data_IF_005206087470
#
_entry.id   IF_005206087470
#
_cell.length_a   1.000
_cell.length_b   1.000
_cell.length_c   1.000
_cell.angle_alpha   90.00
_cell.angle_beta   90.00
_cell.angle_gamma   90.00
#
_symmetry.space_group_name_H-M   'P 1'
#
loop_
_entity.id
_entity.type
_entity.pdbx_description
1 polymer ?
#
# COMPACT_ATOMS: atom_id res chain seq x y z
N UNK A 1 21.57 -11.96 -18.61
CA UNK A 1 20.81 -11.66 -17.52
C UNK A 1 19.22 -10.72 -17.69
N UNK A 2 19.75 -9.31 -17.78
CA UNK A 2 18.56 -8.33 -18.35
C UNK A 2 17.58 -8.65 -19.31
N UNK A 3 17.55 -9.16 -20.30
CA UNK A 3 16.54 -10.00 -21.59
C UNK A 3 15.72 -11.04 -20.51
N UNK A 4 16.65 -12.10 -20.00
CA UNK A 4 16.14 -13.14 -19.48
C UNK A 4 14.92 -12.66 -18.26
N UNK A 5 15.21 -11.78 -17.24
CA UNK A 5 14.61 -10.80 -16.52
C UNK A 5 13.27 -10.50 -16.89
N UNK A 6 13.56 -9.87 -17.93
CA UNK A 6 12.32 -9.04 -18.94
C UNK A 6 11.11 -10.14 -19.19
N UNK A 7 12.00 -10.94 -19.61
CA UNK A 7 10.99 -12.54 -20.17
C UNK A 7 9.78 -12.97 -19.11
N UNK A 8 10.79 -13.36 -17.89
CA UNK A 8 10.28 -13.70 -16.44
C UNK A 8 9.26 -12.93 -16.21
N UNK A 9 9.34 -11.46 -16.32
CA UNK A 9 8.21 -10.24 -15.79
C UNK A 9 7.03 -10.15 -16.62
N UNK A 10 7.67 -10.33 -17.83
CA UNK A 10 6.39 -10.33 -18.89
C UNK A 10 5.60 -11.59 -19.16
N UNK A 11 6.01 -12.74 -18.69
CA UNK A 11 5.46 -13.75 -18.16
C UNK A 11 4.57 -13.66 -17.25
N UNK A 12 4.63 -13.72 -15.57
CA UNK A 12 4.46 -12.83 -14.75
C UNK A 12 2.99 -11.64 -14.52
N UNK A 13 3.50 -11.03 -15.21
CA UNK A 13 2.11 -9.92 -16.00
C UNK A 13 1.24 -10.71 -16.50
N UNK A 14 1.56 -11.53 -17.86
CA UNK A 14 0.32 -12.38 -18.27
C UNK A 14 0.11 -13.29 -17.20
N UNK A 15 0.21 -13.86 -16.35
CA UNK A 15 -0.37 -14.68 -15.19
C UNK A 15 -1.29 -13.93 -14.40
N UNK A 16 -1.19 -12.78 -14.64
CA UNK A 16 -1.98 -11.31 -13.82
C UNK A 16 -1.43 -11.56 -12.26
N UNK A 17 -0.04 -11.42 -12.00
CA UNK A 17 0.81 -11.23 -11.13
C UNK A 17 0.43 -9.56 -10.87
N UNK A 18 -0.05 -8.84 -9.77
CA UNK A 18 0.05 -7.44 -9.28
C UNK A 18 0.98 -6.99 -8.77
N UNK A 19 1.24 -5.84 -9.61
CA UNK A 19 2.31 -4.83 -9.11
C UNK A 19 2.02 -3.74 -8.79
N UNK A 20 2.24 -3.25 -7.33
CA UNK A 20 1.91 -1.75 -7.04
C UNK A 20 2.76 -1.33 -6.69
N UNK A 21 3.38 -0.14 -7.40
CA UNK A 21 3.90 1.14 -6.98
C UNK A 21 4.14 1.42 -5.97
N UNK A 22 4.59 0.63 -4.90
CA UNK A 22 5.04 1.40 -3.88
C UNK A 22 6.15 2.51 -3.56
N UNK A 23 6.02 3.46 -3.54
CA UNK A 23 7.39 4.31 -3.06
C UNK A 23 7.92 3.85 -1.32
N UNK A 24 9.48 3.65 -1.27
CA UNK A 24 9.45 3.62 0.08
C UNK A 24 10.21 4.95 0.33
N UNK A 25 9.78 5.44 1.78
CA UNK A 25 10.51 6.86 2.16
C UNK A 25 12.27 6.14 2.29
N UNK A 26 12.97 6.66 2.11
CA UNK A 26 14.56 6.95 2.65
C UNK A 26 14.80 8.08 3.23
N UNK A 27 15.16 8.00 4.72
CA UNK A 27 15.46 9.63 5.48
C UNK A 27 17.40 9.62 5.40
N UNK A 28 17.29 10.44 4.78
CA UNK A 28 18.81 11.13 4.41
C UNK A 28 18.94 11.75 5.97
N UNK A 29 20.27 10.88 6.33
CA UNK A 29 20.87 11.40 7.62
C UNK A 29 21.84 12.60 7.87
N UNK A 30 22.07 13.35 8.51
CA UNK A 30 23.39 14.39 8.17
C UNK A 30 24.35 13.52 9.82
N UNK A 31 25.36 14.36 10.25
CA UNK A 31 26.55 13.93 10.37
C UNK A 31 26.42 13.55 11.93
N UNK A 32 25.75 14.04 12.69
CA UNK A 32 24.75 13.77 13.84
C UNK A 32 23.72 12.53 13.94
N UNK A 33 23.28 12.04 12.64
CA UNK A 33 22.43 11.39 12.57
C UNK A 33 20.95 12.01 13.25
N UNK A 34 20.71 13.05 12.42
CA UNK A 34 19.42 13.95 12.37
C UNK A 34 19.24 13.85 11.01
N UNK A 35 17.57 13.46 10.93
CA UNK A 35 16.67 13.15 9.61
C UNK A 35 16.86 14.68 9.10
N UNK A 36 17.25 15.19 7.49
CA UNK A 36 17.34 16.61 7.14
C UNK A 36 16.14 16.33 5.71
N UNK A 37 15.94 15.37 5.38
CA UNK A 37 15.68 14.93 4.27
C UNK A 37 14.70 13.80 3.45
N UNK A 38 13.88 13.42 3.28
CA UNK A 38 13.22 12.06 3.21
C UNK A 38 13.06 12.11 1.41
N UNK A 39 13.60 10.65 1.33
CA UNK A 39 13.59 10.47 -0.27
C UNK A 39 12.78 9.83 -0.97
N UNK A 40 12.02 9.56 -1.68
CA UNK A 40 11.60 8.76 -2.30
C UNK A 40 12.52 7.67 -2.66
N UNK A 41 12.75 6.68 -2.33
CA UNK A 41 12.96 5.51 -3.45
C UNK A 41 12.79 4.76 -4.57
N UNK A 42 13.25 5.02 -5.60
CA UNK A 42 12.70 4.28 -7.15
C UNK A 42 13.59 2.81 -7.15
N UNK A 43 13.27 1.69 -7.38
CA UNK A 43 13.82 0.50 -7.83
C UNK A 43 14.17 0.93 -8.94
N UNK A 44 15.46 0.68 -9.18
CA UNK A 44 16.26 0.61 -10.44
C UNK A 44 16.35 -0.88 -11.26
N UNK A 45 16.56 -0.50 -12.37
CA UNK A 45 16.24 -1.96 -13.52
C UNK A 45 17.18 -2.94 -12.79
N UNK A 46 18.05 -3.04 -11.95
CA UNK A 46 19.12 -3.98 -11.38
C UNK A 46 18.26 -4.87 -10.11
N UNK A 47 17.74 -3.66 -9.28
CA UNK A 47 16.77 -4.57 -8.42
C UNK A 47 15.59 -5.30 -8.91
N UNK A 48 14.75 -4.61 -9.71
CA UNK A 48 13.87 -5.19 -10.77
C UNK A 48 14.25 -6.97 -11.11
N UNK A 49 15.59 -6.30 -11.57
CA UNK A 49 15.75 -7.95 -12.20
C UNK A 49 16.28 -8.87 -11.21
N UNK A 50 16.86 -8.67 -10.57
CA UNK A 50 17.10 -9.13 -8.77
C UNK A 50 15.66 -9.80 -8.27
N UNK A 51 14.60 -8.61 -8.11
CA UNK A 51 13.66 -9.43 -7.98
C UNK A 51 12.90 -10.78 -8.29
N UNK A 52 13.19 -9.79 -9.96
CA UNK A 52 12.40 -11.64 -11.00
C UNK A 52 13.06 -12.97 -10.83
N UNK A 53 14.78 -12.67 -10.65
CA UNK A 53 15.10 -14.10 -10.18
C UNK A 53 14.68 -14.26 -9.08
N UNK A 54 14.84 -13.71 -7.81
CA UNK A 54 14.25 -14.34 -6.28
C UNK A 54 12.97 -14.88 -6.66
N UNK A 55 11.80 -14.23 -7.08
CA UNK A 55 10.84 -14.83 -7.35
C UNK A 55 10.52 -15.84 -8.10
N UNK A 56 11.30 -16.22 -9.08
CA UNK A 56 11.72 -17.19 -10.17
C UNK A 56 11.67 -18.97 -8.92
N UNK A 57 13.38 -18.08 -8.20
CA UNK A 57 14.19 -19.41 -7.36
C UNK A 57 12.79 -19.59 -6.15
N UNK A 58 12.24 -18.66 -5.71
CA UNK A 58 11.19 -18.97 -4.46
C UNK A 58 9.91 -19.91 -5.10
N UNK A 59 9.39 -19.44 -6.37
CA UNK A 59 8.52 -20.31 -7.09
C UNK A 59 8.67 -21.94 -7.10
N UNK A 60 9.96 -22.34 -7.56
CA UNK A 60 10.67 -23.16 -7.92
C UNK A 60 11.28 -24.01 -7.12
N UNK A 61 11.19 -23.60 -6.17
CA UNK A 61 11.73 -24.35 -4.30
C UNK A 61 10.35 -24.73 -4.19
N UNK A 62 9.21 -23.64 -3.84
CA UNK A 62 7.81 -24.37 -3.50
C UNK A 62 7.41 -25.25 -4.27
N UNK A 63 7.46 -25.24 -5.36
CA UNK A 63 6.91 -26.43 -6.09
C UNK A 63 7.56 -27.42 -6.35
N UNK A 64 8.99 -27.02 -5.64
CA UNK A 64 9.74 -28.87 -5.62
C UNK A 64 9.13 -29.14 -4.53
N UNK A 65 8.91 -28.64 -3.58
CA UNK A 65 8.66 -29.10 -2.21
C UNK A 65 7.16 -29.47 -2.04
N UNK A 66 6.15 -29.13 -2.59
CA UNK A 66 5.28 -29.52 -2.90
C UNK A 66 5.02 -31.03 -3.86
N UNK A 67 6.14 -31.43 -4.97
CA UNK A 67 5.43 -32.31 -5.98
C UNK A 67 6.57 -33.38 -5.02
N UNK A 68 7.27 -32.83 -3.63
CA UNK A 68 8.25 -34.11 -3.37
C UNK A 68 7.53 -34.06 -1.70
N UNK A 69 6.46 -33.51 -1.46
CA UNK A 69 5.79 -33.64 -0.05
C UNK A 69 6.68 -32.99 0.79
N UNK A 70 7.82 -32.31 0.91
CA UNK A 70 8.86 -31.93 1.60
C UNK A 70 7.79 -30.62 2.76
N UNK A 71 8.10 -30.87 4.03
CA UNK A 71 7.73 -29.93 5.04
C UNK A 71 8.33 -29.14 4.55
N UNK A 72 7.75 -27.66 5.05
CA UNK A 72 8.35 -26.46 5.15
C UNK A 72 7.42 -25.21 4.57
N UNK A 73 7.91 -23.91 5.18
CA UNK A 73 7.12 -22.92 5.43
C UNK A 73 6.73 -21.78 3.68
N UNK A 74 5.42 -22.13 3.38
CA UNK A 74 5.22 -21.39 2.13
C UNK A 74 5.02 -20.06 2.67
N UNK A 75 4.98 -19.20 1.54
CA UNK A 75 4.46 -18.11 2.17
C UNK A 75 3.24 -17.47 1.27
N UNK A 76 1.96 -17.55 2.09
CA UNK A 76 0.51 -17.58 1.67
C UNK A 76 -0.22 -16.06 1.11
N UNK A 77 -0.79 -16.12 0.24
CA UNK A 77 -2.07 -14.77 0.35
C UNK A 77 -2.61 -15.12 -0.06
N UNK A 78 -3.91 -14.78 0.38
CA UNK A 78 -5.14 -15.48 0.48
C UNK A 78 -5.66 -14.10 -0.66
N UNK A 79 -7.05 -14.38 -1.03
CA UNK A 79 -7.80 -13.80 -1.87
C UNK A 79 -8.08 -12.23 -0.98
N UNK A 80 -8.78 -11.32 -1.67
CA UNK A 80 -9.07 -10.07 -1.22
C UNK A 80 -10.35 -10.47 -0.25
N UNK A 81 -10.78 -9.74 0.61
CA UNK A 81 -11.68 -9.27 1.61
C UNK A 81 -12.80 -9.29 0.47
N UNK A 82 -13.94 -9.89 0.73
CA UNK A 82 -14.99 -9.36 -0.22
C UNK A 82 -15.92 -8.29 -0.10
N UNK A 83 -16.23 -7.81 1.26
CA UNK A 83 -16.40 -6.47 1.74
C UNK A 83 -15.48 -5.47 1.24
N UNK A 84 -14.51 -5.14 1.16
CA UNK A 84 -13.22 -4.37 1.19
C UNK A 84 -13.57 -4.08 -0.32
N UNK A 85 -13.30 -5.38 -1.16
CA UNK A 85 -13.51 -5.41 -2.74
C UNK A 85 -14.64 -4.96 -2.99
N UNK A 86 -15.95 -4.92 -2.38
CA UNK A 86 -16.89 -4.55 -2.54
C UNK A 86 -16.70 -2.46 -2.67
N UNK A 87 -16.11 -2.57 -1.85
CA UNK A 87 -15.94 -0.96 -1.06
C UNK A 87 -15.23 -0.23 -2.26
N UNK A 88 -13.72 -0.93 -2.72
CA UNK A 88 -13.18 -0.37 -3.79
C UNK A 88 -14.66 -0.58 -5.35
N UNK A 89 -15.00 -1.23 -5.76
CA UNK A 89 -15.77 -1.24 -6.75
C UNK A 89 -17.19 -0.26 -6.69
N UNK A 90 -17.56 0.32 -5.53
CA UNK A 90 -18.34 1.15 -5.49
C UNK A 90 -17.64 2.47 -5.98
N UNK A 91 -16.48 2.39 -5.02
CA UNK A 91 -15.65 3.96 -5.38
C UNK A 91 -15.36 3.70 -6.46
N UNK A 92 -14.98 2.59 -7.54
CA UNK A 92 -14.91 2.99 -9.27
C UNK A 92 -16.25 3.48 -9.79
N UNK A 93 -16.90 2.58 -9.16
CA UNK A 93 -18.24 2.79 -9.90
C UNK A 93 -18.96 4.29 -9.76
N UNK A 94 -18.63 5.16 -8.36
CA UNK A 94 -18.58 6.67 -8.28
C UNK A 94 -17.78 7.38 -9.05
N UNK A 95 -16.73 6.73 -9.65
CA UNK A 95 -15.43 7.51 -10.48
C UNK A 95 -15.97 7.21 -12.12
N UNK A 96 -17.23 6.89 -12.65
CA UNK A 96 -17.50 6.09 -13.56
C UNK A 96 -16.47 4.93 -14.40
N UNK A 97 -15.81 4.56 -13.59
CA UNK A 97 -14.62 3.17 -13.76
C UNK A 97 -15.25 1.98 -14.25
N UNK A 98 -15.53 1.28 -14.83
CA UNK A 98 -16.01 0.23 -15.35
C UNK A 98 -15.56 -0.84 -14.06
N UNK A 99 -15.56 -1.47 -13.30
CA UNK A 99 -15.77 -2.21 -12.31
C UNK A 99 -16.47 -3.81 -11.74
N UNK A 100 -16.88 -4.18 -13.30
CA UNK A 100 -17.79 -5.21 -13.61
C UNK A 100 -16.98 -6.51 -13.04
N UNK A 101 -15.94 -6.45 -13.47
CA UNK A 101 -14.76 -7.46 -13.30
C UNK A 101 -14.70 -8.20 -11.77
N UNK A 102 -14.62 -6.98 -10.76
CA UNK A 102 -14.48 -7.08 -9.39
C UNK A 102 -15.42 -7.61 -8.69
N UNK A 103 -15.67 -8.90 -9.22
CA UNK A 103 -16.55 -10.01 -8.26
C UNK A 103 -15.97 -10.23 -6.96
N UNK A 104 -16.50 -11.07 -6.18
CA UNK A 104 -16.41 -11.86 -5.21
C UNK A 104 -15.15 -12.76 -5.43
N UNK A 105 -15.38 -13.33 -6.75
CA UNK A 105 -14.31 -14.31 -6.85
C UNK A 105 -13.53 -13.83 -7.93
N UNK A 106 -12.52 -12.50 -7.89
CA UNK A 106 -11.70 -11.92 -9.30
C UNK A 106 -10.98 -12.62 -8.75
N UNK A 107 -9.77 -12.50 -9.74
CA UNK A 107 -8.56 -13.07 -10.11
C UNK A 107 -7.50 -12.01 -10.07
N UNK A 108 -6.28 -12.57 -9.68
CA UNK A 108 -5.07 -11.11 -9.59
C UNK A 108 -5.12 -10.59 -11.36
N UNK A 109 -5.45 -11.00 -11.91
CA UNK A 109 -5.14 -10.37 -13.29
C UNK A 109 -6.20 -9.30 -13.38
N UNK A 110 -7.64 -9.33 -12.99
CA UNK A 110 -8.43 -8.57 -13.04
C UNK A 110 -8.28 -6.89 -11.92
N UNK A 111 -7.90 -7.21 -10.98
CA UNK A 111 -7.07 -6.28 -10.34
C UNK A 111 -6.12 -5.34 -11.02
N UNK A 112 -5.01 -6.43 -11.52
CA UNK A 112 -4.11 -5.55 -12.23
C UNK A 112 -4.78 -4.98 -13.42
N UNK A 113 -5.59 -5.61 -14.54
CA UNK A 113 -6.41 -5.01 -15.65
C UNK A 113 -7.04 -3.49 -15.18
N UNK A 114 -7.59 -3.42 -13.67
CA UNK A 114 -8.37 -1.95 -13.38
C UNK A 114 -7.14 -1.33 -12.93
N UNK A 115 -6.19 -1.45 -12.63
CA UNK A 115 -5.04 -0.46 -12.36
C UNK A 115 -4.48 -0.28 -13.23
N UNK A 116 -3.88 -0.87 -14.18
CA UNK A 116 -3.70 -0.67 -15.62
C UNK A 116 -4.49 0.72 -16.41
N UNK A 117 -5.95 0.38 -16.15
CA UNK A 117 -6.68 0.82 -17.16
C UNK A 117 -7.11 2.80 -16.23
N UNK A 118 -6.53 2.43 -15.20
CA UNK A 118 -6.61 3.96 -14.18
C UNK A 118 -5.50 4.53 -14.10
N UNK A 119 -4.17 4.05 -14.64
CA UNK A 119 -3.00 4.46 -14.43
C UNK A 119 -3.02 6.08 -14.22
N UNK A 120 -3.27 6.41 -15.61
CA UNK A 120 -2.70 7.67 -16.17
C UNK A 120 -4.03 8.89 -15.65
N UNK A 121 -5.10 8.28 -14.84
CA UNK A 121 -6.05 9.34 -14.13
C UNK A 121 -5.40 9.73 -13.12
N UNK A 122 -6.05 11.43 -12.79
CA UNK A 122 -5.97 11.87 -11.64
C UNK A 122 -6.29 10.71 -10.44
N UNK A 123 -6.88 10.18 -10.26
CA UNK A 123 -7.17 9.18 -9.06
C UNK A 123 -6.55 8.13 -8.96
N UNK A 124 -5.44 8.01 -9.90
CA UNK A 124 -4.77 6.43 -9.19
C UNK A 124 -4.40 6.40 -8.45
N UNK A 125 -3.73 6.82 -7.40
CA UNK A 125 -2.93 7.25 -6.09
C UNK A 125 -4.36 6.36 -4.95
N UNK A 126 -5.33 6.74 -5.37
CA UNK A 126 -6.52 6.68 -4.30
C UNK A 126 -6.74 5.20 -4.98
N UNK A 127 -7.24 5.20 -5.62
CA UNK A 127 -7.18 3.80 -6.57
C UNK A 127 -6.92 2.39 -6.15
N UNK A 128 -5.43 2.81 -6.03
CA UNK A 128 -3.88 1.98 -6.17
C UNK A 128 -4.20 1.59 -4.56
N UNK A 129 -4.46 2.55 -3.76
CA UNK A 129 -4.46 2.63 -1.96
C UNK A 129 -5.61 2.02 -1.58
N UNK A 130 -6.50 2.06 -2.00
CA UNK A 130 -7.86 1.45 -1.97
C UNK A 130 -7.76 -0.32 -2.34
N UNK A 131 -6.92 -0.64 -3.30
CA UNK A 131 -6.65 -1.74 -4.08
C UNK A 131 -5.95 -2.44 -3.28
N UNK A 132 -4.97 -2.00 -3.12
CA UNK A 132 -4.20 -2.42 -1.82
C UNK A 132 -4.82 -2.44 -0.74
N UNK A 133 -5.34 -1.95 0.31
CA UNK A 133 -6.74 -1.82 1.49
C UNK A 133 -7.64 -3.13 1.56
N UNK A 134 -7.83 -3.57 0.48
CA UNK A 134 -8.40 -4.65 -0.01
C UNK A 134 -7.96 -6.07 -0.20
N UNK A 135 -6.58 -6.24 -0.09
CA UNK A 135 -5.98 -7.54 -0.11
C UNK A 135 -5.82 -7.67 1.60
N UNK A 136 -5.70 -9.08 1.47
CA UNK A 136 -5.25 -9.52 2.77
C UNK A 136 -3.98 -9.40 3.20
N UNK A 137 -3.32 -9.93 4.13
CA UNK A 137 -1.91 -10.07 4.75
C UNK A 137 -1.45 -11.13 4.65
N UNK A 138 -0.61 -11.04 3.69
CA UNK A 138 0.75 -12.26 3.36
C UNK A 138 1.18 -13.09 4.78
N UNK A 139 0.90 -13.65 4.85
CA UNK A 139 1.48 -15.04 6.00
C UNK A 139 2.36 -16.00 5.45
N UNK A 140 3.16 -16.87 6.94
CA UNK A 140 3.72 -18.24 6.65
C UNK A 140 2.44 -19.15 6.92
N UNK A 141 2.65 -20.12 6.25
CA UNK A 141 1.34 -21.38 6.52
C UNK A 141 2.67 -22.77 6.11
N UNK A 142 2.23 -23.79 6.41
CA UNK A 142 2.80 -24.95 6.55
C UNK A 142 2.08 -25.56 5.30
N UNK A 143 0.92 -25.27 4.70
CA UNK A 143 -0.02 -25.84 3.70
C UNK A 143 0.42 -24.57 2.91
N UNK A 144 0.53 -25.08 1.24
CA UNK A 144 0.74 -24.33 -0.04
C UNK A 144 -0.73 -23.85 -0.55
N UNK A 145 -1.07 -23.12 0.20
CA UNK A 145 -2.97 -21.89 0.28
C UNK A 145 -2.74 -21.07 -1.46
N UNK A 146 -1.44 -20.82 -2.17
CA UNK A 146 -0.90 -19.88 -3.15
C UNK A 146 -1.17 -18.97 -2.54
N UNK A 147 -0.47 -17.44 -3.42
CA UNK A 147 0.07 -16.28 -3.41
C UNK A 147 -0.95 -15.64 -4.12
N UNK A 148 -1.68 -14.99 -3.84
CA UNK A 148 -2.95 -14.40 -4.95
C UNK A 148 -1.99 -13.29 -5.46
N UNK A 149 -1.46 -11.94 -4.62
CA UNK A 149 -0.90 -10.98 -5.60
C UNK A 149 0.20 -11.03 -6.67
N UNK A 150 0.73 -12.37 -6.35
CA UNK A 150 1.96 -12.96 -6.84
C UNK A 150 1.53 -14.11 -8.74
N UNK A 151 -0.06 -14.17 -8.34
CA UNK A 151 -0.86 -15.21 -8.74
C UNK A 151 0.35 -15.96 -9.67
N UNK A 152 0.45 -17.18 -7.67
CA UNK A 152 0.90 -18.36 -8.01
C UNK A 152 0.62 -19.31 -7.29
N UNK A 153 0.53 -20.44 -7.98
CA UNK A 153 0.06 -21.41 -7.11
C UNK A 153 0.90 -21.96 -5.55
N UNK A 154 2.01 -22.25 -6.24
CA UNK A 154 2.96 -22.38 -4.82
C UNK A 154 4.10 -21.37 -4.66
N UNK A 155 4.32 -20.64 -3.59
CA UNK A 155 5.37 -20.27 -3.33
C UNK A 155 5.77 -19.90 -1.42
N UNK A 156 7.17 -19.56 -2.05
CA UNK A 156 7.79 -19.68 -0.59
C UNK A 156 8.66 -18.64 -0.64
N UNK A 157 9.32 -18.31 1.17
CA UNK A 157 10.28 -17.60 0.72
C UNK A 157 11.85 -18.71 0.58
N UNK A 158 12.97 -18.60 0.12
CA UNK A 158 13.78 -19.10 0.21
C UNK A 158 15.49 -18.14 -0.08
N UNK A 159 15.25 -17.14 -0.50
CA UNK A 159 16.31 -16.43 -1.30
C UNK A 159 17.08 -15.32 -0.62
N UNK A 160 16.69 -15.68 1.46
CA UNK A 160 16.88 -14.41 1.84
C UNK A 160 17.43 -15.02 3.52
N UNK A 161 18.17 -15.88 3.45
CA UNK A 161 18.30 -17.02 4.77
C UNK A 161 19.01 -16.87 5.51
N UNK A 162 19.52 -15.66 5.48
CA UNK A 162 20.58 -14.59 6.75
C UNK A 162 19.30 -14.09 7.72
N UNK A 163 18.54 -13.47 7.17
CA UNK A 163 17.83 -12.61 7.51
C UNK A 163 16.14 -12.89 7.75
N UNK A 164 15.88 -14.23 7.09
CA UNK A 164 14.07 -14.64 7.37
C UNK A 164 14.29 -16.10 7.57
N UNK A 165 14.14 -16.35 8.99
CA UNK A 165 14.08 -17.56 9.12
C UNK A 165 13.53 -18.70 8.51
N UNK A 166 12.13 -18.90 7.77
CA UNK A 166 11.65 -19.11 7.27
C UNK A 166 12.22 -19.75 5.60
N UNK A 167 13.02 -18.61 5.04
CA UNK A 167 13.94 -19.29 4.45
C UNK A 167 15.05 -19.79 4.75
N UNK A 168 15.27 -20.22 6.04
CA UNK A 168 16.28 -21.44 6.73
C UNK A 168 15.51 -22.49 6.88
N UNK A 169 14.52 -22.95 7.70
CA UNK A 169 13.57 -23.66 7.30
C UNK A 169 13.78 -24.44 5.71
N UNK A 170 13.11 -23.71 5.06
CA UNK A 170 13.47 -24.02 3.50
C UNK A 170 14.82 -24.93 2.98
N UNK A 171 15.51 -23.61 3.27
CA UNK A 171 17.20 -23.91 2.78
C UNK A 171 17.43 -25.72 3.52
N UNK A 172 17.01 -25.56 4.76
CA UNK A 172 17.48 -27.05 5.69
C UNK A 172 16.78 -27.84 5.04
N UNK A 173 15.25 -27.69 5.22
CA UNK A 173 14.34 -29.12 4.13
C UNK A 173 15.10 -29.55 3.15
N UNK A 174 15.55 -28.31 2.26
CA UNK A 174 16.46 -28.87 0.81
C UNK A 174 17.26 -29.51 0.77
N UNK A 175 17.82 -28.97 2.20
CA UNK A 175 19.28 -30.00 1.96
C UNK A 175 19.17 -31.25 2.60
N UNK A 176 18.21 -31.34 3.30
CA UNK A 176 17.83 -32.99 4.10
C UNK A 176 17.47 -34.05 3.12
N UNK A 177 16.63 -33.04 1.56
CA UNK A 177 15.86 -34.17 1.27
C UNK A 177 17.72 -34.24 0.05
N UNK A 178 18.20 -33.48 -0.60
CA UNK A 178 19.35 -33.92 -0.68
C UNK A 178 20.47 -34.68 -0.29
N UNK A 179 20.30 -34.79 0.86
CA UNK A 179 21.08 -35.48 1.39
C UNK A 179 20.41 -37.25 1.77
N UNK A 180 19.01 -37.24 1.19
CA UNK A 180 18.18 -38.43 1.45
C UNK A 180 17.55 -38.31 2.98
N UNK A 181 17.74 -37.92 3.68
CA UNK A 181 17.59 -37.58 5.05
C UNK A 181 15.76 -36.57 5.05
N UNK A 182 15.24 -36.88 5.90
CA UNK A 182 14.21 -36.00 6.81
C UNK A 182 14.23 -34.39 7.02
N UNK A 183 12.93 -33.97 6.53
CA UNK A 183 13.10 -32.25 6.69
C UNK A 183 12.69 -32.39 8.51
N UNK A 184 14.13 -31.06 8.99
CA UNK A 184 14.35 -31.42 10.48
C UNK A 184 12.99 -30.63 11.51
N UNK A 185 11.91 -29.94 10.68
CA UNK A 185 11.01 -29.22 10.98
C UNK A 185 9.45 -29.91 10.69
N UNK A 186 8.65 -30.21 11.18
CA UNK A 186 7.68 -31.11 10.50
C UNK A 186 6.31 -31.09 11.51
N UNK A 187 5.20 -31.32 10.99
CA UNK A 187 3.78 -31.28 12.13
C UNK A 187 3.95 -30.07 12.99
N UNK A 188 3.37 -30.24 13.88
CA UNK A 188 3.24 -29.08 14.83
C UNK A 188 4.38 -28.06 15.07
N UNK A 189 5.70 -28.58 14.59
CA UNK A 189 6.41 -27.71 15.34
C UNK A 189 6.59 -26.35 13.96
N UNK A 190 6.53 -27.25 12.92
CA UNK A 190 6.38 -26.63 11.34
C UNK A 190 5.29 -25.27 11.85
N UNK A 191 4.17 -25.82 12.03
CA UNK A 191 2.82 -24.67 11.72
C UNK A 191 3.28 -23.42 13.18
N UNK A 192 4.17 -23.91 13.98
CA UNK A 192 3.87 -23.39 15.35
C UNK A 192 5.19 -22.22 14.81
N UNK A 193 5.92 -22.46 13.69
CA UNK A 193 7.12 -21.91 13.27
C UNK A 193 6.83 -21.07 12.41
N UNK A 194 5.31 -21.36 11.80
CA UNK A 194 4.71 -20.43 10.44
C UNK A 194 3.75 -19.11 11.35
N UNK A 195 3.44 -19.74 12.36
CA UNK A 195 2.60 -18.47 13.22
C UNK A 195 3.80 -17.49 13.87
N UNK A 196 4.58 -18.14 14.66
CA UNK A 196 5.73 -17.17 14.84
C UNK A 196 6.21 -16.32 14.16
N UNK A 197 6.72 -16.79 13.05
CA UNK A 197 7.26 -16.22 11.97
C UNK A 197 6.65 -14.77 11.21
N UNK A 198 5.13 -15.19 11.30
CA UNK A 198 4.06 -14.29 10.77
C UNK A 198 3.98 -13.10 11.28
N UNK A 199 3.53 -13.16 13.04
CA UNK A 199 4.05 -12.94 14.33
C UNK A 199 4.86 -11.28 14.58
N UNK A 200 6.53 -12.25 14.08
CA UNK A 200 7.49 -11.35 14.21
C UNK A 200 7.69 -10.54 13.11
N UNK A 201 7.26 -10.83 12.19
CA UNK A 201 7.49 -9.62 10.35
C UNK A 201 6.61 -9.35 10.85
N UNK A 202 5.08 -9.42 11.41
CA UNK A 202 4.00 -7.97 12.37
C UNK A 202 4.52 -6.83 12.84
N UNK A 203 5.18 -7.68 13.57
CA UNK A 203 6.33 -6.80 15.10
C UNK A 203 7.37 -5.84 14.05
N UNK A 204 8.10 -6.48 13.70
CA UNK A 204 9.31 -5.68 12.87
C UNK A 204 8.87 -4.85 11.76
N UNK A 205 8.08 -5.11 10.81
CA UNK A 205 6.54 -4.37 10.22
C UNK A 205 6.42 -3.12 10.58
N UNK A 206 5.92 -2.76 12.34
CA UNK A 206 5.61 -2.10 13.02
C UNK A 206 6.20 -1.49 14.02
N UNK A 207 7.46 -1.81 14.15
CA UNK A 207 8.37 -1.46 14.38
C UNK A 207 9.39 -0.13 13.65
N UNK A 208 9.40 -0.88 12.17
CA UNK A 208 9.52 -0.43 11.14
C UNK A 208 9.30 1.22 10.59
N UNK A 209 7.58 0.98 10.85
CA UNK A 209 6.84 2.37 10.62
C UNK A 209 6.74 3.06 11.84
N UNK A 210 6.80 2.76 13.11
CA UNK A 210 7.07 3.58 13.83
C UNK A 210 8.14 4.38 14.01
N UNK A 211 9.38 3.85 13.66
CA UNK A 211 10.62 4.40 13.50
C UNK A 211 10.44 5.35 12.42
N UNK A 212 10.51 5.06 11.30
CA UNK A 212 9.97 5.99 10.36
C UNK A 212 9.00 7.09 10.41
N UNK A 213 7.82 7.40 11.32
CA UNK A 213 7.02 8.24 11.89
C UNK A 213 7.98 9.42 13.04
N UNK A 214 8.51 8.42 13.74
CA UNK A 214 9.50 9.41 14.27
C UNK A 214 10.59 10.09 13.80
N UNK A 215 11.12 9.59 12.59
CA UNK A 215 12.57 10.48 12.13
C UNK A 215 11.83 11.42 11.18
N UNK A 216 10.13 11.21 10.49
CA UNK A 216 9.45 12.59 9.94
C UNK A 216 9.66 13.19 10.78
N UNK A 217 8.30 13.12 12.58
CA UNK A 217 8.45 13.76 13.25
C UNK A 217 9.78 15.06 13.72
N UNK A 218 10.54 13.94 14.06
CA UNK A 218 12.04 14.38 14.41
C UNK A 218 12.75 15.60 13.01
N UNK A 219 11.76 15.66 12.02
CA UNK A 219 12.67 16.23 10.60
C UNK A 219 11.35 17.20 11.07
N UNK A 220 10.46 17.20 10.75
CA UNK A 220 9.16 18.28 10.93
C UNK A 220 9.24 18.91 11.94
N UNK A 221 10.07 18.88 13.06
CA UNK A 221 10.30 20.02 14.47
C UNK A 221 10.78 21.48 14.15
N UNK A 222 11.50 21.47 12.94
CA UNK A 222 12.87 22.48 12.69
C UNK A 222 11.23 23.23 11.93
N UNK A 223 10.55 22.81 11.26
CA UNK A 223 9.23 23.47 10.31
C UNK A 223 8.05 23.89 11.20
N UNK A 224 7.60 23.64 12.16
CA UNK A 224 6.80 24.42 13.25
C UNK A 224 6.22 25.66 12.53
N UNK A 225 5.24 25.99 12.28
CA UNK A 225 4.79 27.46 11.77
C UNK A 225 5.26 27.55 10.39
N UNK A 226 5.75 26.82 9.67
CA UNK A 226 5.82 26.70 7.86
C UNK A 226 4.53 26.00 7.35
N UNK A 227 4.74 26.37 6.21
CA UNK A 227 3.11 25.91 5.35
C UNK A 227 3.80 25.05 4.48
N UNK A 228 2.87 24.02 4.13
CA UNK A 228 3.36 22.96 2.57
C UNK A 228 1.97 22.78 2.24
N UNK A 229 2.34 22.91 1.06
CA UNK A 229 1.18 21.90 -0.41
C UNK A 229 1.39 20.21 0.50
N UNK A 230 0.49 19.86 0.21
CA UNK A 230 0.16 18.20 0.53
C UNK A 230 -0.70 17.60 -0.08
N UNK A 231 -1.30 16.35 0.23
CA UNK A 231 -2.33 15.51 -0.61
C UNK A 231 -2.98 14.85 0.72
N UNK A 232 -4.07 14.97 0.63
CA UNK A 232 -4.85 13.47 1.52
C UNK A 232 -4.42 12.41 0.86
N UNK A 233 -4.07 11.84 2.14
CA UNK A 233 -3.54 10.53 1.99
C UNK A 233 -4.42 9.30 2.60
N UNK A 234 -5.16 9.77 3.67
CA UNK A 234 -6.23 9.23 4.59
C UNK A 234 -7.22 10.22 5.07
N UNK A 235 -8.63 9.50 5.35
CA UNK A 235 -9.48 10.06 5.90
C UNK A 235 -10.13 9.37 7.00
N UNK A 236 -10.32 9.29 7.65
CA UNK A 236 -11.38 8.88 9.33
C UNK A 236 -11.99 10.06 9.67
N UNK A 237 -12.69 9.14 10.79
CA UNK A 237 -14.36 9.98 11.63
C UNK A 237 -13.59 10.79 12.51
N UNK A 238 -12.60 10.98 13.21
CA UNK A 238 -11.44 12.35 13.36
C UNK A 238 -10.58 13.19 13.15
N UNK A 239 -10.66 13.08 11.35
CA UNK A 239 -9.89 13.94 10.48
C UNK A 239 -9.41 13.39 9.24
N UNK A 240 -8.43 14.32 8.64
CA UNK A 240 -7.82 14.12 7.92
C UNK A 240 -6.20 13.39 7.88
N UNK A 241 -5.56 12.45 6.93
CA UNK A 241 -4.15 12.74 6.89
C UNK A 241 -3.70 13.49 5.96
N UNK A 242 -2.25 13.66 5.39
CA UNK A 242 -1.81 14.74 4.80
C UNK A 242 -0.55 14.45 4.41
N UNK A 243 -0.42 13.62 3.47
CA UNK A 243 0.94 13.88 2.81
C UNK A 243 1.53 15.10 2.50
N UNK A 244 2.31 15.48 3.09
CA UNK A 244 3.48 16.90 2.73
C UNK A 244 4.10 16.80 1.40
N UNK A 245 4.51 17.51 0.73
CA UNK A 245 5.20 17.34 -0.51
C UNK A 245 6.60 16.95 -0.43
N UNK A 246 7.31 17.46 0.85
CA UNK A 246 8.66 16.87 1.39
C UNK A 246 8.52 15.06 1.53
N UNK A 247 7.84 14.56 1.58
CA UNK A 247 7.43 13.07 2.03
C UNK A 247 6.58 12.77 3.28
N UNK A 248 6.86 13.75 4.29
CA UNK A 248 6.12 13.66 5.94
C UNK A 248 4.69 13.42 5.67
N UNK A 249 4.21 12.71 6.29
CA UNK A 249 2.64 12.67 6.56
C UNK A 249 2.40 13.38 8.39
N UNK A 250 1.34 14.24 8.26
CA UNK A 250 0.55 14.85 9.49
C UNK A 250 -0.96 14.74 9.52
N UNK A 251 -1.18 14.78 10.46
CA UNK A 251 -2.53 14.30 10.73
C UNK A 251 -3.63 16.33 11.41
N UNK A 252 -4.41 16.39 10.46
CA UNK A 252 -5.62 17.52 10.88
C UNK A 252 -6.49 16.80 11.35
N UNK A 253 -6.96 17.43 12.55
CA UNK A 253 -7.96 16.79 13.53
C UNK A 253 -9.49 17.27 12.86
N UNK A 254 -10.77 17.07 12.76
CA UNK A 254 -11.77 17.80 12.57
C UNK A 254 -12.46 18.70 13.88
N UNK A 255 -11.79 18.72 14.92
CA UNK A 255 -11.43 20.22 15.39
C UNK A 255 -11.06 21.30 15.84
N UNK A 256 -10.09 20.80 14.84
CA UNK A 256 -9.37 22.14 14.18
C UNK A 256 -10.03 23.06 13.14
N UNK A 257 -11.07 22.17 12.60
CA UNK A 257 -11.81 23.00 11.42
C UNK A 257 -13.01 23.53 12.15
N UNK A 258 -13.58 24.84 11.71
CA UNK A 258 -14.83 25.50 11.68
C UNK A 258 -16.30 24.89 11.38
N UNK A 259 -15.99 23.56 11.38
CA UNK A 259 -17.41 23.05 10.95
C UNK A 259 -17.68 21.53 11.73
N UNK A 260 -18.78 20.44 11.39
CA UNK A 260 -19.21 19.83 12.14
C UNK A 260 -19.19 18.53 10.48
N UNK A 261 -18.27 17.69 10.99
CA UNK A 261 -18.04 16.67 9.88
C UNK A 261 -18.88 15.36 10.00
N UNK A 262 -19.23 14.64 8.79
CA UNK A 262 -20.10 13.53 8.44
C UNK A 262 -18.94 12.59 8.15
N UNK A 263 -18.65 11.24 8.29
CA UNK A 263 -17.64 10.74 7.81
C UNK A 263 -18.12 9.32 6.99
N UNK A 264 -18.18 9.78 5.65
CA UNK A 264 -18.57 7.89 4.62
C UNK A 264 -17.47 7.16 4.89
N UNK A 265 -17.91 6.25 5.42
CA UNK A 265 -16.79 5.03 5.20
C UNK A 265 -16.67 4.52 4.34
N UNK A 266 -17.80 4.38 3.08
CA UNK A 266 -18.11 3.73 1.98
C UNK A 266 -17.43 4.70 0.85
N UNK A 267 -17.42 5.69 0.96
CA UNK A 267 -16.75 7.18 -0.03
C UNK A 267 -15.12 7.31 0.55
N UNK A 268 -14.93 6.83 1.80
CA UNK A 268 -13.61 7.46 2.16
C UNK A 268 -13.74 9.29 2.31
N UNK A 269 -14.98 9.55 2.65
CA UNK A 269 -15.15 11.05 2.84
C UNK A 269 -15.44 11.91 4.30
N UNK A 270 -14.71 12.95 4.14
CA UNK A 270 -14.86 13.24 5.19
C UNK A 270 -15.79 15.10 5.07
N UNK A 271 -17.56 14.92 5.36
CA UNK A 271 -18.50 15.99 4.76
C UNK A 271 -18.84 17.04 5.81
N UNK A 272 -18.58 18.20 5.57
CA UNK A 272 -18.59 18.98 6.50
C UNK A 272 -20.27 19.37 6.59
N UNK A 273 -21.24 19.83 7.86
CA UNK A 273 -22.99 19.89 7.95
C UNK A 273 -22.90 20.90 7.15
N UNK A 274 -22.25 22.14 8.05
CA UNK A 274 -22.69 23.68 7.37
C UNK A 274 -22.24 24.48 6.07
N UNK A 275 -20.71 23.68 6.13
CA UNK A 275 -20.09 24.22 5.28
C UNK A 275 -20.67 23.48 3.56
N UNK A 276 -20.43 22.22 3.37
CA UNK A 276 -21.15 21.17 2.37
C UNK A 276 -19.47 20.84 1.74
N UNK A 277 -18.10 21.57 2.80
CA UNK A 277 -17.11 20.97 2.19
C UNK A 277 -16.78 19.67 2.60
N UNK A 278 -15.95 18.95 1.62
CA UNK A 278 -15.48 17.34 1.54
C UNK A 278 -13.85 17.25 1.12
N UNK A 279 -13.63 16.67 2.46
CA UNK A 279 -12.45 16.01 2.48
C UNK A 279 -12.37 14.68 1.67
N UNK A 280 -11.86 14.37 0.68
CA UNK A 280 -11.04 13.28 -0.24
C UNK A 280 -9.91 12.86 -0.25
N UNK A 281 -9.85 11.41 -0.21
CA UNK A 281 -8.03 10.99 -0.86
C UNK A 281 -8.06 11.74 -2.06
N UNK A 282 -6.86 11.70 -2.14
CA UNK A 282 -6.01 12.61 -3.37
C UNK A 282 -6.22 14.22 -3.70
N UNK A 283 -7.09 14.60 -2.83
CA UNK A 283 -7.38 15.98 -2.69
C UNK A 283 -6.16 16.78 -2.47
N UNK A 284 -5.72 17.56 -3.66
CA UNK A 284 -4.50 18.92 -2.85
C UNK A 284 -5.38 19.58 -1.91
N UNK A 285 -4.10 19.93 -0.42
CA UNK A 285 -4.25 21.04 0.46
C UNK A 285 -3.04 21.63 0.82
N UNK A 286 -3.42 22.59 1.05
CA UNK A 286 -1.92 23.81 1.48
C UNK A 286 -2.74 24.40 3.20
N UNK A 287 -1.52 23.12 3.85
CA UNK A 287 -1.40 23.25 5.48
C UNK A 287 -0.59 23.47 5.95
N UNK A 288 -0.52 23.89 7.21
CA UNK A 288 0.86 24.55 8.49
C UNK A 288 0.78 23.67 9.29
N UNK A 289 1.99 23.34 9.06
CA UNK A 289 2.55 22.27 10.66
C UNK A 289 2.08 23.02 12.15
N UNK A 290 1.54 23.07 12.70
CA UNK A 290 1.13 23.88 14.22
C UNK A 290 1.90 23.05 15.30
N UNK A 291 1.87 21.88 15.39
CA UNK A 291 3.16 21.28 16.75
C UNK A 291 3.36 20.19 15.94
N UNK A 292 4.61 19.49 17.11
CA UNK A 292 5.54 18.10 16.41
C UNK A 292 5.48 17.29 17.86
N UNK A 293 4.61 16.34 17.90
CA UNK A 293 4.82 15.56 19.20
C UNK A 293 6.04 14.59 18.98
N UNK A 294 6.74 14.70 19.21
CA UNK A 294 8.21 13.33 19.41
C UNK A 294 7.77 12.26 20.03
N UNK A 295 7.26 12.42 21.43
CA UNK A 295 6.84 11.39 22.01
C UNK A 295 5.37 10.33 21.54
N UNK A 296 4.72 10.93 20.91
CA UNK A 296 3.73 10.60 20.21
C UNK A 296 3.73 9.89 18.46
N UNK A 297 5.14 10.69 17.93
CA UNK A 297 5.73 10.39 17.00
C UNK A 297 4.18 11.19 15.95
N UNK A 298 3.83 12.49 16.28
CA UNK A 298 2.68 12.71 15.91
C UNK A 298 3.12 14.55 15.18
N UNK A 299 2.68 14.52 13.70
CA UNK A 299 2.55 15.94 13.11
C UNK A 299 0.99 16.42 13.01
N UNK A 300 1.00 17.63 13.96
CA UNK A 300 -0.11 18.44 13.60
C UNK A 300 -0.18 19.57 12.50
N UNK A 301 -1.31 19.44 11.84
CA UNK A 301 -1.94 20.12 10.73
C UNK A 301 -3.19 21.08 10.61
N UNK A 302 -2.98 22.04 10.20
CA UNK A 302 -4.20 23.02 10.38
C UNK A 302 -4.52 23.52 8.64
N UNK A 303 -5.77 23.55 8.35
CA UNK A 303 -5.86 24.14 7.21
C UNK A 303 -5.97 25.54 6.96
N UNK A 304 -5.15 26.27 5.84
CA UNK A 304 -5.16 27.68 5.41
C UNK A 304 -6.13 27.89 4.91
N UNK A 305 -6.16 27.39 4.19
CA UNK A 305 -7.55 28.11 3.41
C UNK A 305 -9.17 27.53 4.39
N UNK A 306 -10.04 28.58 4.29
CA UNK A 306 -11.06 28.98 4.43
C UNK A 306 -12.28 27.94 4.20
N UNK A 307 -12.50 27.29 4.83
CA UNK A 307 -13.28 26.00 4.47
C UNK A 307 -14.51 26.84 3.79
N UNK A 308 -14.83 28.08 3.17
CA UNK A 308 -16.37 28.78 3.10
C UNK A 308 -16.26 28.37 1.37
N UNK A 309 -16.92 27.69 0.84
CA UNK A 309 -17.07 27.55 -0.09
C UNK A 309 -16.82 28.92 -1.58
N UNK A 310 -16.05 28.52 -2.19
CA UNK A 310 -15.60 29.65 -3.28
C UNK A 310 -16.82 29.75 -4.10
N UNK A 311 -17.24 31.01 -3.95
CA UNK A 311 -18.75 31.35 -4.46
C UNK A 311 -18.42 31.36 -6.20
N UNK A 312 -18.49 30.36 -6.28
CA UNK A 312 -18.00 30.74 -8.35
C UNK A 312 -18.98 31.92 -8.87
N UNK A 313 -17.75 32.32 -9.41
CA UNK A 313 -18.10 33.99 -9.96
C UNK A 313 -19.13 33.78 -10.80
N UNK A 314 -19.84 34.49 -10.75
CA UNK A 314 -20.90 34.56 -11.69
C UNK A 314 -20.91 34.59 -13.46
N UNK A 315 -19.47 34.61 -13.79
CA UNK A 315 -19.00 33.90 -15.24
C UNK A 315 -18.62 32.32 -15.34
N UNK A 316 -18.15 31.68 -14.46
CA UNK A 316 -18.29 30.42 -14.06
C UNK A 316 -19.09 29.82 -14.16
N UNK A 317 -20.56 30.33 -13.48
CA UNK A 317 -21.98 29.55 -13.52
C UNK A 317 -22.15 29.99 -15.36
N UNK A 318 -22.05 31.02 -15.68
CA UNK A 318 -22.86 31.44 -17.32
C UNK A 318 -22.00 30.28 -17.82
N UNK A 319 -20.50 30.28 -18.22
CA UNK A 319 -19.86 29.13 -19.11
C UNK A 319 -20.75 28.24 -18.77
N UNK A 320 -20.65 27.32 -17.53
CA UNK A 320 -21.51 25.88 -17.33
C UNK A 320 -22.76 25.80 -17.90
N UNK A 321 -23.46 26.90 -17.42
CA UNK A 321 -24.63 26.62 -18.01
C UNK A 321 -24.94 27.07 -19.81
N UNK A 322 -23.64 27.64 -20.25
CA UNK A 322 -23.46 27.68 -21.62
C UNK A 322 -23.33 26.00 -22.49
N UNK A 323 -22.37 25.30 -21.44
CA UNK A 323 -21.75 24.13 -21.84
C UNK A 323 -22.42 23.18 -21.84
N UNK A 324 -23.28 23.23 -20.78
CA UNK A 324 -24.66 22.13 -20.63
C UNK A 324 -26.07 22.47 -21.60
N UNK A 325 -26.06 23.76 -22.25
CA UNK A 325 -26.81 23.85 -23.17
C UNK A 325 -26.46 23.71 -24.69
N UNK A 326 -25.41 23.20 -24.86
CA UNK A 326 -24.73 22.57 -26.51
C UNK A 326 -24.29 21.25 -25.83
N UNK A 327 -24.53 20.52 -24.71
CA UNK A 327 -24.53 19.25 -24.77
C UNK A 327 -26.33 18.45 -25.08
N UNK A 328 -27.32 19.79 -25.29
CA UNK A 328 -28.79 18.98 -25.04
C UNK A 328 -29.07 19.53 -26.71
N UNK A 329 -27.89 20.09 -27.63
CA UNK A 329 -28.72 20.07 -28.89
C UNK A 329 -27.83 19.05 -29.57
#
# INVERSE_FOLDING_TARGET
MRALAQKIRARRAAMGAIDFDTEEPKFVLDEQGEPVEIMLRERGEAELMIEDFMLTANETVARLAKAKGLAILYRVHERPDPEKLMTLKDFLSGLGVDARSLKNNAKPGDIRAMLERTRETPEFGVISTLALRSMQKARYDAQPLGHYGLAMADYCHFTSPIRRYPDLVVSRALSALIRGERAPLRGDALEEAAVRSSDCERTAAEAERAADKLMAARMMRAHVGEVFDGTVSGVGEWGVFVRLENGAEGFMHVRTLDDWFDFDERRLTLRGERTGYVFSLGQPLCVRVEDVDLTQSTIELSMIESLRPRRKEKSERKKERERMREFTK
#
